data_IF_960825273410
#
_entry.id   IF_960825273410
#
_cell.length_a   1.000
_cell.length_b   1.000
_cell.length_c   1.000
_cell.angle_alpha   90.00
_cell.angle_beta   90.00
_cell.angle_gamma   90.00
#
_symmetry.space_group_name_H-M   'P 1'
#
loop_
_entity.id
_entity.type
_entity.pdbx_description
1 polymer ?
#
# COMPACT_ATOMS: atom_id res chain seq x y z
N UNK A 1 -61.56 47.52 3.34
CA UNK A 1 -60.05 47.63 2.52
C UNK A 1 -58.76 47.08 3.56
N UNK A 2 -58.90 45.47 2.32
CA UNK A 2 -57.51 44.77 3.19
C UNK A 2 -57.49 43.87 2.28
N UNK A 3 -56.54 44.22 0.83
CA UNK A 3 -56.28 43.54 -0.22
C UNK A 3 -55.08 43.25 -0.87
N UNK A 4 -54.08 44.27 0.16
CA UNK A 4 -53.00 44.33 -0.37
C UNK A 4 -51.47 43.74 0.30
N UNK A 5 -51.84 43.27 1.40
CA UNK A 5 -50.82 42.90 2.32
C UNK A 5 -49.96 40.83 1.88
N UNK A 6 -51.07 40.41 0.88
CA UNK A 6 -50.47 39.09 0.66
C UNK A 6 -49.55 39.21 -0.78
N UNK A 7 -49.54 39.83 -1.66
CA UNK A 7 -48.81 39.83 -2.89
C UNK A 7 -47.15 40.56 -2.47
N UNK A 8 -47.28 41.48 -1.30
CA UNK A 8 -45.59 41.63 -1.10
C UNK A 8 -45.16 40.38 -0.46
N UNK A 9 -45.58 39.75 0.27
CA UNK A 9 -44.92 38.66 1.17
C UNK A 9 -44.67 37.65 0.32
N UNK A 10 -45.56 37.21 -1.01
CA UNK A 10 -45.01 35.96 -1.93
C UNK A 10 -43.76 36.79 -2.37
N UNK A 11 -43.25 37.81 -3.04
CA UNK A 11 -42.17 38.56 -3.76
C UNK A 11 -41.41 38.53 -3.05
N UNK A 12 -41.55 38.69 -1.83
CA UNK A 12 -40.19 39.11 -0.72
C UNK A 12 -39.39 37.45 -1.27
N UNK A 13 -40.29 36.34 -0.57
CA UNK A 13 -39.85 35.05 -0.45
C UNK A 13 -39.28 34.78 -1.83
N UNK A 14 -39.73 34.51 -2.87
CA UNK A 14 -39.18 34.61 -4.50
C UNK A 14 -37.71 34.90 -4.59
N UNK A 15 -37.54 36.54 -4.40
CA UNK A 15 -36.17 36.82 -4.17
C UNK A 15 -35.21 36.52 -2.98
N UNK A 16 -35.52 35.50 -2.28
CA UNK A 16 -34.88 34.66 -1.18
C UNK A 16 -34.23 33.61 -1.85
N UNK A 17 -35.72 32.87 -2.44
CA UNK A 17 -35.15 31.64 -3.39
C UNK A 17 -34.62 31.77 -4.05
N UNK A 18 -34.36 32.53 -5.11
CA UNK A 18 -33.41 33.19 -6.19
C UNK A 18 -31.75 33.11 -5.87
N UNK A 19 -31.51 33.71 -4.72
CA UNK A 19 -30.59 34.14 -4.21
C UNK A 19 -30.06 33.09 -3.52
N UNK A 20 -30.25 32.06 -2.81
CA UNK A 20 -29.78 31.01 -2.05
C UNK A 20 -28.98 29.69 -3.40
N UNK A 21 -30.19 30.10 -4.70
CA UNK A 21 -29.89 28.97 -6.00
C UNK A 21 -28.68 29.54 -6.47
N UNK A 22 -27.76 30.72 -6.73
CA UNK A 22 -26.98 30.73 -7.11
C UNK A 22 -25.75 30.81 -6.05
N UNK A 23 -25.86 31.20 -5.27
CA UNK A 23 -24.50 30.22 -3.93
C UNK A 23 -24.51 29.19 -3.69
N UNK A 24 -24.98 28.45 -4.02
CA UNK A 24 -25.02 26.94 -4.52
C UNK A 24 -24.73 26.38 -5.42
N UNK A 25 -24.32 27.02 -6.23
CA UNK A 25 -23.74 26.78 -7.48
C UNK A 25 -21.85 27.05 -7.47
N UNK A 26 -21.55 27.95 -6.61
CA UNK A 26 -20.39 28.57 -6.86
C UNK A 26 -19.38 27.76 -6.02
N UNK A 27 -20.03 27.04 -5.33
CA UNK A 27 -18.98 26.23 -4.10
C UNK A 27 -19.09 24.63 -4.35
N UNK A 28 -19.33 24.39 -5.34
CA UNK A 28 -18.60 22.67 -5.80
C UNK A 28 -17.14 22.85 -5.87
N UNK A 29 -16.32 22.06 -4.32
CA UNK A 29 -15.05 21.90 -5.12
C UNK A 29 -15.04 21.07 -6.11
N UNK A 30 -13.50 21.15 -6.73
CA UNK A 30 -13.21 21.03 -8.20
C UNK A 30 -13.35 19.36 -8.01
N UNK A 31 -14.35 18.28 -8.19
CA UNK A 31 -14.91 17.52 -8.70
C UNK A 31 -13.45 16.86 -9.88
N UNK A 32 -12.85 16.61 -9.66
CA UNK A 32 -11.74 15.94 -11.04
C UNK A 32 -12.68 14.74 -11.36
N UNK A 33 -12.82 15.16 -12.74
CA UNK A 33 -14.05 14.98 -13.69
C UNK A 33 -13.38 13.76 -14.39
N UNK A 34 -12.43 12.93 -13.85
CA UNK A 34 -12.14 11.26 -14.01
C UNK A 34 -11.05 10.46 -13.64
N UNK A 35 -12.19 11.09 -12.09
CA UNK A 35 -11.88 9.39 -11.61
C UNK A 35 -12.05 8.36 -12.19
N UNK A 36 -11.15 7.44 -12.76
CA UNK A 36 -11.91 6.20 -13.52
C UNK A 36 -12.63 5.25 -12.65
N UNK A 37 -13.85 4.59 -13.51
CA UNK A 37 -15.09 4.19 -13.10
C UNK A 37 -14.26 3.25 -11.70
N UNK A 38 -15.20 3.50 -10.91
CA UNK A 38 -14.86 2.14 -9.83
C UNK A 38 -14.91 0.91 -10.38
N UNK A 39 -13.65 -0.01 -10.68
CA UNK A 39 -14.27 -1.13 -11.26
C UNK A 39 -14.82 -1.84 -10.59
N UNK A 40 -15.74 -2.10 -10.82
CA UNK A 40 -17.27 -3.15 -10.03
C UNK A 40 -16.18 -4.70 -10.15
N UNK A 41 -16.35 -4.88 -8.49
CA UNK A 41 -15.58 -6.36 -8.21
C UNK A 41 -15.59 -7.22 -9.23
N UNK A 42 -15.42 -7.33 -10.27
CA UNK A 42 -15.05 -8.41 -11.42
C UNK A 42 -14.54 -9.71 -10.12
N UNK A 43 -15.39 -10.74 -9.99
CA UNK A 43 -15.02 -11.75 -9.38
C UNK A 43 -14.08 -12.67 -10.45
N UNK A 44 -12.53 -12.95 -10.35
CA UNK A 44 -11.50 -13.42 -10.84
C UNK A 44 -10.92 -14.10 -9.84
N UNK A 45 -11.52 -15.37 -9.88
CA UNK A 45 -10.77 -16.65 -8.74
C UNK A 45 -9.80 -16.40 -8.74
N UNK A 46 -9.41 -17.24 -7.39
CA UNK A 46 -8.22 -17.67 -7.01
C UNK A 46 -7.34 -18.70 -7.85
N UNK A 47 -7.41 -18.72 -8.97
CA UNK A 47 -6.16 -19.54 -10.21
C UNK A 47 -4.79 -18.57 -10.40
N UNK A 48 -5.35 -17.27 -10.13
CA UNK A 48 -3.53 -16.30 -10.51
C UNK A 48 -2.86 -16.15 -9.79
N UNK A 49 -3.14 -16.34 -8.45
CA UNK A 49 -1.88 -16.32 -7.22
C UNK A 49 -1.14 -17.29 -7.49
N UNK A 50 -0.76 -18.70 -8.31
CA UNK A 50 0.34 -19.28 -8.54
C UNK A 50 1.08 -18.59 -9.56
N UNK A 51 0.99 -17.44 -10.24
CA UNK A 51 1.72 -16.93 -11.26
C UNK A 51 2.25 -15.56 -10.85
N UNK A 52 2.10 -15.05 -9.77
CA UNK A 52 2.63 -14.18 -9.25
C UNK A 52 3.85 -14.18 -8.72
N UNK A 53 4.50 -15.78 -8.32
CA UNK A 53 5.70 -15.94 -8.09
C UNK A 53 5.15 -17.45 -8.21
N UNK A 54 6.63 -18.76 -8.55
CA UNK A 54 6.41 -20.13 -8.86
C UNK A 54 6.38 -19.80 -6.66
N UNK A 55 5.25 -20.85 -6.65
CA UNK A 55 5.19 -21.33 -5.26
C UNK A 55 6.06 -22.07 -4.48
N UNK A 56 6.73 -22.15 -5.43
CA UNK A 56 7.99 -23.45 -5.60
C UNK A 56 9.46 -22.25 -5.54
N UNK A 57 10.59 -22.53 -4.96
CA UNK A 57 11.69 -22.12 -4.50
C UNK A 57 11.79 -20.87 -3.88
N UNK A 58 10.70 -20.73 -2.94
CA UNK A 58 10.37 -19.88 -1.84
C UNK A 58 10.27 -20.15 -0.48
N UNK A 59 10.17 -20.04 0.56
CA UNK A 59 9.91 -19.96 1.68
C UNK A 59 9.79 -18.60 2.45
N UNK A 60 8.36 -18.64 3.48
CA UNK A 60 7.85 -18.04 3.82
C UNK A 60 8.56 -17.48 5.29
N UNK A 61 8.91 -15.68 5.59
CA UNK A 61 9.62 -15.23 6.11
C UNK A 61 9.07 -14.62 7.47
N UNK A 62 9.26 -14.71 8.52
CA UNK A 62 8.93 -13.51 9.67
C UNK A 62 9.82 -12.74 9.87
N UNK A 63 9.29 -11.65 9.91
CA UNK A 63 10.76 -10.52 10.42
C UNK A 63 10.08 -9.93 11.52
N UNK A 64 11.36 -9.72 12.17
CA UNK A 64 12.07 -9.20 13.57
C UNK A 64 12.67 -8.00 13.15
N UNK A 65 13.21 -6.86 14.28
CA UNK A 65 14.01 -6.45 14.07
C UNK A 65 14.94 -6.03 15.44
N UNK A 66 16.36 -6.84 15.26
CA UNK A 66 17.14 -6.22 16.80
C UNK A 66 18.49 -5.20 16.59
N UNK A 67 17.50 -3.88 17.08
CA UNK A 67 18.32 -2.98 16.78
C UNK A 67 18.55 -2.22 15.31
N UNK A 68 18.74 -2.28 14.54
CA UNK A 68 19.06 -2.16 13.11
C UNK A 68 20.31 -3.32 12.23
N UNK A 69 19.50 -4.34 12.61
CA UNK A 69 20.07 -5.82 12.36
C UNK A 69 18.51 -6.16 11.90
N UNK A 70 17.93 -6.17 10.74
CA UNK A 70 16.93 -7.10 10.09
C UNK A 70 16.54 -8.54 10.50
N UNK A 71 16.24 -8.78 11.01
CA UNK A 71 16.21 -10.64 11.34
C UNK A 71 14.78 -11.65 10.59
N UNK A 72 15.58 -11.84 9.46
CA UNK A 72 14.17 -12.58 8.52
C UNK A 72 14.35 -14.57 9.32
N UNK A 73 12.97 -15.04 9.48
CA UNK A 73 13.34 -16.34 10.19
C UNK A 73 12.21 -16.95 9.41
N UNK A 74 12.64 -17.93 8.44
CA UNK A 74 11.74 -19.62 8.10
C UNK A 74 12.16 -20.17 8.16
N UNK A 75 11.45 -20.99 9.72
CA UNK A 75 11.57 -22.74 10.37
C UNK A 75 12.66 -22.34 10.81
N UNK A 76 13.74 -23.01 10.86
CA UNK A 76 15.03 -23.24 11.75
C UNK A 76 16.15 -22.26 11.13
N UNK A 77 15.91 -21.62 9.77
CA UNK A 77 17.00 -21.15 9.32
C UNK A 77 16.80 -19.04 9.60
N UNK A 78 17.84 -18.46 9.97
CA UNK A 78 17.80 -16.83 10.33
C UNK A 78 18.88 -16.43 8.90
N UNK A 79 18.15 -15.54 8.45
CA UNK A 79 19.25 -14.48 7.64
C UNK A 79 19.32 -12.97 8.86
N UNK A 80 20.62 -12.32 8.57
CA UNK A 80 20.36 -11.36 9.20
C UNK A 80 21.14 -10.42 8.55
N UNK A 81 20.81 -8.86 8.21
CA UNK A 81 21.58 -7.89 7.10
C UNK A 81 20.89 -6.85 8.29
N UNK A 82 22.52 -5.92 8.59
CA UNK A 82 22.42 -4.69 8.79
C UNK A 82 21.96 -3.25 8.06
N UNK A 83 21.11 -2.39 8.33
CA UNK A 83 20.50 -0.86 7.64
C UNK A 83 20.88 -0.35 8.33
N UNK A 84 20.18 1.02 7.62
CA UNK A 84 20.46 2.24 8.50
C UNK A 84 19.62 2.90 9.46
N UNK A 85 19.67 3.46 10.41
CA UNK A 85 18.87 3.58 11.49
C UNK A 85 17.37 4.32 11.19
N UNK A 86 17.21 5.02 10.09
CA UNK A 86 16.13 5.27 9.00
C UNK A 86 15.50 4.17 9.07
N UNK A 87 15.96 3.53 8.05
CA UNK A 87 15.30 2.37 7.58
C UNK A 87 15.03 2.00 8.67
N UNK A 88 16.06 1.29 9.65
CA UNK A 88 15.11 0.13 11.05
C UNK A 88 13.95 0.76 11.75
N UNK A 89 13.76 2.15 11.99
CA UNK A 89 12.87 3.07 12.42
C UNK A 89 11.69 3.11 11.49
N UNK A 90 11.56 2.98 9.86
CA UNK A 90 10.51 2.82 9.10
C UNK A 90 9.86 1.38 8.89
N UNK A 91 10.76 0.58 9.36
CA UNK A 91 10.16 -0.92 9.32
C UNK A 91 9.67 -1.05 10.67
N UNK A 92 10.34 -0.89 11.93
CA UNK A 92 9.59 -0.68 13.05
C UNK A 92 8.07 0.08 13.58
N UNK A 93 7.83 1.04 12.52
CA UNK A 93 6.51 1.48 12.48
C UNK A 93 5.75 1.22 11.96
N UNK A 94 6.19 -0.08 10.92
CA UNK A 94 5.63 -0.42 9.83
C UNK A 94 4.78 -1.79 10.82
N UNK A 95 5.88 -2.27 11.45
CA UNK A 95 5.44 -3.31 12.87
C UNK A 95 4.42 -3.17 13.51
N UNK A 96 4.84 -2.08 14.37
CA UNK A 96 4.24 -1.62 15.04
C UNK A 96 2.64 -1.20 14.90
N UNK A 97 2.70 -1.04 13.57
CA UNK A 97 1.49 -0.51 13.29
C UNK A 97 1.04 0.98 13.38
N UNK A 98 2.08 1.87 13.88
CA UNK A 98 1.74 3.30 14.03
C UNK A 98 1.40 3.68 13.10
N UNK A 99 0.78 4.66 13.43
CA UNK A 99 -0.94 5.85 12.42
C UNK A 99 -0.34 7.05 12.88
N UNK A 100 0.78 7.78 12.14
CA UNK A 100 0.99 8.96 12.25
C UNK A 100 -0.09 10.40 11.57
N UNK A 101 -0.06 11.56 12.62
CA UNK A 101 -0.56 12.39 11.90
C UNK A 101 -0.72 13.07 10.42
N UNK A 102 0.40 12.48 9.51
CA UNK A 102 0.91 12.79 8.15
C UNK A 102 2.13 11.53 7.72
N UNK A 103 1.15 11.31 6.50
CA UNK A 103 1.62 10.02 6.09
C UNK A 103 3.30 9.89 6.00
N UNK A 104 3.85 8.97 6.21
CA UNK A 104 5.58 8.83 6.13
C UNK A 104 5.74 8.40 4.24
N UNK A 105 6.86 7.95 3.96
CA UNK A 105 7.61 7.68 2.69
C UNK A 105 6.73 6.23 1.82
N UNK A 106 6.58 5.04 2.87
CA UNK A 106 6.15 3.67 2.66
C UNK A 106 4.26 4.27 2.67
N UNK A 107 4.32 5.01 3.35
CA UNK A 107 2.22 5.48 3.48
C UNK A 107 2.05 6.26 1.86
N UNK A 108 2.82 6.73 1.68
CA UNK A 108 2.27 7.91 0.36
C UNK A 108 3.07 6.56 -0.78
N UNK A 109 3.86 5.64 -0.59
CA UNK A 109 4.15 4.94 -1.68
C UNK A 109 2.66 3.65 -1.52
N UNK A 110 2.44 3.27 -0.67
CA UNK A 110 1.24 2.49 -0.59
C UNK A 110 0.03 3.17 -1.44
N UNK A 111 -0.26 4.66 -1.43
CA UNK A 111 -1.38 5.29 -1.67
C UNK A 111 -1.04 5.74 -3.52
N UNK A 112 0.16 5.28 -3.74
CA UNK A 112 0.54 5.91 -5.07
C UNK A 112 -0.21 4.25 -5.90
N UNK A 113 0.74 3.60 -5.14
CA UNK A 113 -0.37 1.92 -5.65
C UNK A 113 -1.96 1.76 -5.65
N UNK A 114 -2.46 2.60 -4.93
CA UNK A 114 -3.73 1.85 -4.85
C UNK A 114 -4.56 2.80 -5.56
N UNK A 115 -4.11 4.43 -5.93
CA UNK A 115 -4.57 5.26 -6.60
C UNK A 115 -4.49 4.44 -8.18
N UNK A 116 -3.32 4.02 -8.42
CA UNK A 116 -3.28 3.41 -10.02
C UNK A 116 -3.50 1.92 -9.79
N UNK A 117 -4.59 1.62 -8.87
CA UNK A 117 -5.43 0.04 -9.16
C UNK A 117 -4.34 -0.97 -9.24
N UNK A 118 -2.81 -1.13 -8.38
CA UNK A 118 -1.82 -1.67 -8.38
C UNK A 118 -1.67 -2.51 -6.98
N UNK A 119 -2.14 -3.81 -6.95
CA UNK A 119 -2.51 -4.68 -5.95
C UNK A 119 -0.68 -4.65 -5.41
N UNK A 120 -0.66 -4.70 -4.32
CA UNK A 120 1.19 -5.32 -3.99
C UNK A 120 0.75 -6.74 -3.63
N UNK A 121 1.06 -7.99 -3.72
CA UNK A 121 0.98 -9.19 -3.66
C UNK A 121 1.71 -9.64 -2.75
N UNK A 122 3.53 -9.82 -2.59
CA UNK A 122 4.22 -10.28 -1.72
C UNK A 122 5.29 -9.54 -2.34
N UNK A 123 6.16 -9.45 -1.32
CA UNK A 123 7.91 -8.87 -1.51
C UNK A 123 9.02 -10.02 -1.22
N UNK A 124 9.74 -10.41 -2.04
CA UNK A 124 10.56 -11.59 -1.47
C UNK A 124 12.06 -11.27 -1.81
N UNK A 125 12.68 -11.54 -0.89
CA UNK A 125 14.56 -11.55 -1.02
C UNK A 125 14.75 -12.49 -2.05
N UNK A 126 14.76 -11.80 -2.88
CA UNK A 126 15.36 -12.98 -4.72
C UNK A 126 16.34 -13.23 -5.01
N UNK A 127 17.51 -12.10 -4.73
CA UNK A 127 19.00 -12.66 -4.85
C UNK A 127 20.29 -12.18 -3.50
N UNK A 128 21.21 -12.27 -3.68
CA UNK A 128 22.35 -12.51 -2.89
C UNK A 128 23.82 -12.23 -3.79
N UNK A 129 23.81 -11.69 -4.19
CA UNK A 129 25.38 -11.32 -4.68
C UNK A 129 26.43 -9.97 -4.42
N UNK A 130 27.45 -10.94 -4.62
CA UNK A 130 28.06 -9.47 -4.09
C UNK A 130 28.51 -9.44 -2.61
N UNK A 131 27.94 -10.10 -1.72
CA UNK A 131 27.49 -9.61 0.04
C UNK A 131 26.41 -8.64 -0.33
N UNK A 132 25.49 -8.43 -1.01
CA UNK A 132 24.55 -7.96 -1.39
C UNK A 132 22.93 -8.24 -1.60
N UNK A 133 22.16 -8.42 -0.39
CA UNK A 133 20.51 -8.42 -0.42
C UNK A 133 19.62 -8.23 -1.62
N UNK A 134 19.05 -8.46 -2.47
CA UNK A 134 18.37 -7.56 -3.93
C UNK A 134 16.93 -8.57 -3.35
N UNK A 135 15.61 -7.46 -3.23
CA UNK A 135 14.41 -8.08 -3.06
C UNK A 135 13.86 -7.42 -4.28
N UNK A 136 12.80 -7.87 -4.82
CA UNK A 136 11.57 -7.86 -5.77
C UNK A 136 10.33 -7.73 -4.53
N UNK A 137 9.41 -6.61 -5.07
CA UNK A 137 7.79 -5.88 -5.20
C UNK A 137 7.34 -6.93 -6.08
N UNK A 138 6.27 -7.66 -5.70
CA UNK A 138 5.47 -8.29 -6.91
C UNK A 138 4.22 -8.22 -6.84
N UNK A 139 3.45 -7.54 -7.77
CA UNK A 139 2.43 -6.62 -7.82
C UNK A 139 1.65 -7.14 -9.18
N UNK A 140 0.30 -6.58 -8.92
CA UNK A 140 -0.45 -6.72 -9.75
C UNK A 140 -1.57 -5.72 -10.69
N UNK A 141 -1.66 -5.48 -11.58
CA UNK A 141 -2.27 -4.18 -12.22
C UNK A 141 -3.66 -4.84 -13.20
N UNK A 142 -4.51 -5.09 -13.17
CA UNK A 142 -5.40 -5.99 -13.99
C UNK A 142 -4.84 -7.12 -14.43
N UNK A 143 -5.14 -7.62 -15.75
CA UNK A 143 -4.11 -8.86 -16.23
C UNK A 143 -2.89 -8.30 -15.66
N UNK A 144 -1.85 -8.04 -15.88
CA UNK A 144 -0.58 -7.99 -15.97
C UNK A 144 0.11 -8.40 -14.43
N UNK A 145 0.92 -8.89 -14.47
CA UNK A 145 1.96 -9.46 -13.18
C UNK A 145 3.12 -8.45 -13.93
N UNK A 146 3.48 -7.47 -12.37
CA UNK A 146 4.68 -6.56 -12.66
C UNK A 146 5.59 -6.96 -11.38
N UNK A 147 6.80 -6.76 -11.37
CA UNK A 147 7.80 -6.98 -10.35
C UNK A 147 8.53 -5.64 -10.80
N UNK A 148 9.20 -4.98 -9.32
CA UNK A 148 9.86 -3.83 -9.24
C UNK A 148 11.31 -4.69 -8.45
N UNK A 149 12.72 -4.23 -8.66
CA UNK A 149 13.58 -3.84 -8.45
C UNK A 149 13.63 -3.48 -6.98
N UNK A 150 13.31 -3.97 -5.61
CA UNK A 150 13.57 -3.04 -4.46
C UNK A 150 15.21 -3.60 -3.60
N UNK A 151 15.05 -2.58 -2.50
CA UNK A 151 16.12 -2.77 -1.73
C UNK A 151 15.50 -4.11 -0.26
N UNK A 152 16.13 -4.68 0.11
CA UNK A 152 15.39 -5.55 1.19
C UNK A 152 14.89 -4.67 2.55
N UNK A 153 15.22 -3.89 2.54
CA UNK A 153 14.35 -2.65 3.60
C UNK A 153 13.47 -1.81 3.37
N UNK A 154 13.34 -1.57 2.20
CA UNK A 154 12.36 -0.63 1.68
C UNK A 154 11.31 -1.87 1.54
N UNK A 155 11.47 -2.74 0.49
CA UNK A 155 10.50 -3.78 0.00
C UNK A 155 9.91 -4.31 1.52
N UNK A 156 10.55 -4.74 2.99
CA UNK A 156 10.08 -5.14 4.02
C UNK A 156 9.48 -4.07 4.49
N UNK A 157 9.48 -2.94 4.25
CA UNK A 157 9.28 -1.56 5.24
C UNK A 157 7.67 -1.74 4.44
N UNK A 158 7.51 -1.62 3.13
CA UNK A 158 6.20 -1.50 2.57
C UNK A 158 5.18 -2.97 3.02
N UNK A 159 6.31 -4.47 3.13
CA UNK A 159 4.92 -5.48 3.33
C UNK A 159 4.67 -5.36 4.67
N UNK A 160 5.54 -5.00 6.03
CA UNK A 160 4.63 -4.82 7.68
C UNK A 160 4.06 -3.91 7.59
N UNK A 161 3.80 -2.81 6.85
CA UNK A 161 2.88 -1.67 6.61
C UNK A 161 1.19 -2.60 6.11
N UNK A 162 1.93 -2.96 4.95
CA UNK A 162 0.73 -3.53 4.60
C UNK A 162 0.14 -4.87 4.41
N UNK A 163 0.79 -5.75 5.62
CA UNK A 163 0.30 -7.17 6.25
C UNK A 163 0.55 -8.31 4.95
N UNK A 164 1.68 -8.22 4.46
CA UNK A 164 2.18 -8.60 2.91
C UNK A 164 2.81 -9.63 3.41
N UNK A 165 2.96 -11.19 3.14
CA UNK A 165 3.76 -11.81 2.84
C UNK A 165 5.06 -11.19 2.80
N UNK A 166 6.24 -11.80 3.36
CA UNK A 166 7.65 -11.31 3.05
C UNK A 166 8.15 -13.08 2.65
N UNK A 167 9.13 -13.19 1.59
CA UNK A 167 9.26 -14.72 1.30
C UNK A 167 10.80 -14.59 0.97
N UNK A 168 11.46 -15.43 0.74
CA UNK A 168 12.82 -15.57 1.16
C UNK A 168 13.07 -16.93 0.05
N UNK A 169 13.89 -16.66 -0.89
CA UNK A 169 14.05 -17.48 -2.21
C UNK A 169 15.27 -19.23 -1.60
N UNK A 170 15.04 -20.19 -1.59
CA UNK A 170 15.52 -21.37 -0.98
C UNK A 170 16.61 -21.53 -1.36
N UNK A 171 16.99 -20.94 -1.93
CA UNK A 171 18.83 -21.00 -1.84
C UNK A 171 19.50 -20.41 -1.41
N UNK A 172 19.11 -18.78 -1.15
CA UNK A 172 19.47 -18.01 -0.42
C UNK A 172 19.75 -18.64 1.35
N UNK A 173 18.08 -19.19 1.75
CA UNK A 173 18.39 -19.83 2.47
C UNK A 173 19.28 -20.97 2.74
N UNK A 174 19.55 -22.05 2.01
CA UNK A 174 20.18 -22.83 2.06
C UNK A 174 21.97 -22.08 1.81
N UNK A 175 22.09 -21.27 1.16
CA UNK A 175 23.70 -20.76 1.01
C UNK A 175 23.88 -19.77 2.52
N UNK A 176 23.01 -18.95 3.36
CA UNK A 176 23.08 -18.13 3.96
C UNK A 176 22.40 -18.47 4.95
N UNK A 177 21.52 -18.89 5.56
CA UNK A 177 20.35 -19.02 6.26
C UNK A 177 21.59 -19.83 7.63
N UNK A 178 21.39 -19.37 8.58
CA UNK A 178 21.91 -19.50 10.09
C UNK A 178 20.92 -20.94 10.38
N UNK A 179 21.40 -21.91 10.93
CA UNK A 179 20.45 -22.79 11.45
C UNK A 179 20.30 -22.61 12.69
N UNK A 180 19.19 -22.29 13.89
CA UNK A 180 19.09 -21.85 15.21
C UNK A 180 18.00 -22.95 15.97
N UNK A 181 17.89 -24.14 15.28
CA UNK A 181 17.38 -25.36 15.91
C UNK A 181 19.26 -26.38 15.68
#
# INVERSE_FOLDING_TARGET
MAKTSRKRVAVLAALFFMAGIIIGMYFSPPVLKDSPPVLKEAAFTNRTISAILPEAGYSLANVSMDDNTVVLQSGCNVITFEITEDQALSIRFGLEKNVFSRPLTHDIMKDVFDHYNIAIESVAIDSFEEDIYRAKIYMRQADRVLNLDARPSDAIALAVRLGMKIKIKDEILESNGKDTC
#
